data_IF_542709672216
#
_entry.id   IF_542709672216
#
_cell.length_a   1.000
_cell.length_b   1.000
_cell.length_c   1.000
_cell.angle_alpha   90.00
_cell.angle_beta   90.00
_cell.angle_gamma   90.00
#
_symmetry.space_group_name_H-M   'P 1'
#
loop_
_entity.id
_entity.type
_entity.pdbx_description
1 polymer ?
#
# COMPACT_ATOMS: atom_id res chain seq x y z
N UNK A 1 15.05 6.71 -20.88
CA UNK A 1 13.84 7.82 -20.97
C UNK A 1 12.93 8.79 -19.29
N UNK A 2 12.87 9.84 -19.48
CA UNK A 2 12.32 10.20 -17.99
C UNK A 2 10.59 9.36 -18.51
N UNK A 3 10.20 8.92 -16.72
CA UNK A 3 9.50 8.32 -16.63
C UNK A 3 8.02 9.46 -15.85
N UNK A 4 8.17 9.59 -14.50
CA UNK A 4 7.60 10.11 -13.95
C UNK A 4 8.83 11.72 -13.00
N UNK A 5 7.95 12.87 -12.96
CA UNK A 5 8.28 13.91 -12.19
C UNK A 5 7.26 13.74 -10.47
N UNK A 6 8.74 13.20 -9.58
CA UNK A 6 7.82 13.14 -8.08
C UNK A 6 7.84 14.31 -7.17
N UNK A 7 6.70 15.39 -6.94
CA UNK A 7 7.13 16.16 -6.19
C UNK A 7 7.20 15.87 -4.55
N UNK A 8 8.78 16.31 -3.92
CA UNK A 8 8.49 15.87 -2.43
C UNK A 8 8.81 17.80 -1.45
N UNK A 9 8.81 17.17 -0.48
CA UNK A 9 8.22 18.48 0.04
C UNK A 9 9.62 19.55 0.54
N UNK A 10 10.72 18.35 -0.01
CA UNK A 10 12.08 19.85 0.15
C UNK A 10 12.40 20.56 1.76
N UNK A 11 13.62 20.52 1.81
CA UNK A 11 14.55 21.08 3.20
C UNK A 11 14.06 22.77 3.32
N UNK A 12 13.84 23.25 1.76
CA UNK A 12 13.79 24.72 1.79
C UNK A 12 12.62 24.94 1.54
N UNK A 13 11.02 24.57 1.79
CA UNK A 13 9.82 25.36 1.72
C UNK A 13 9.29 25.12 0.72
N UNK A 14 10.08 25.10 -0.38
CA UNK A 14 9.21 24.75 -1.80
C UNK A 14 9.48 23.06 -2.21
N UNK A 15 8.64 22.88 -3.16
CA UNK A 15 8.28 21.15 -3.00
C UNK A 15 9.50 21.28 -4.64
N UNK A 16 10.38 20.24 -4.43
CA UNK A 16 11.32 20.02 -5.26
C UNK A 16 10.49 18.70 -5.80
N UNK A 17 10.44 18.71 -7.74
CA UNK A 17 10.39 17.99 -8.52
C UNK A 17 11.65 16.84 -8.62
N UNK A 18 11.14 15.58 -8.41
CA UNK A 18 12.63 14.43 -8.70
C UNK A 18 12.42 13.89 -9.94
N UNK A 19 13.05 14.24 -11.27
CA UNK A 19 13.14 13.65 -12.35
C UNK A 19 13.35 11.61 -12.06
N UNK A 20 12.59 10.94 -12.12
CA UNK A 20 12.25 9.44 -12.24
C UNK A 20 12.38 9.32 -13.86
N UNK A 21 14.08 8.35 -14.14
CA UNK A 21 13.48 7.39 -15.15
C UNK A 21 12.97 6.02 -15.24
N UNK A 22 12.20 5.64 -16.27
CA UNK A 22 11.98 4.21 -15.92
C UNK A 22 13.08 3.21 -15.59
N UNK A 23 14.26 3.23 -15.89
CA UNK A 23 15.49 2.31 -15.17
C UNK A 23 15.22 2.79 -13.57
N UNK A 24 15.04 3.45 -13.17
CA UNK A 24 15.18 4.18 -11.45
C UNK A 24 13.61 3.59 -11.12
N UNK A 25 12.44 3.53 -11.49
CA UNK A 25 11.40 2.98 -11.39
C UNK A 25 11.56 1.58 -11.53
N UNK A 26 11.75 1.37 -12.82
CA UNK A 26 12.35 -0.41 -12.78
C UNK A 26 13.40 -1.21 -11.89
N UNK A 27 14.37 -0.46 -11.36
CA UNK A 27 15.33 -0.81 -10.17
C UNK A 27 14.47 -0.98 -8.94
N UNK A 28 13.45 0.00 -8.50
CA UNK A 28 12.71 0.22 -7.43
C UNK A 28 11.72 -1.00 -7.29
N UNK A 29 10.96 -1.13 -8.52
CA UNK A 29 9.91 -2.29 -8.50
C UNK A 29 10.20 -3.98 -8.49
N UNK A 30 11.62 -3.71 -9.21
CA UNK A 30 11.46 -5.04 -9.24
C UNK A 30 12.78 -5.95 -7.93
N UNK A 31 13.28 -4.65 -7.14
CA UNK A 31 14.10 -4.73 -6.33
C UNK A 31 12.97 -5.10 -4.98
N UNK A 32 11.48 -4.70 -5.17
CA UNK A 32 10.98 -4.87 -3.72
C UNK A 32 10.19 -5.68 -4.50
N UNK A 33 9.36 -6.63 -5.86
CA UNK A 33 8.86 -7.55 -5.83
C UNK A 33 9.90 -8.49 -5.41
N UNK A 34 11.08 -8.87 -5.41
CA UNK A 34 11.44 -10.05 -4.70
C UNK A 34 11.39 -10.36 -3.38
N UNK A 35 11.15 -9.32 -2.55
CA UNK A 35 10.49 -9.74 -0.97
C UNK A 35 9.30 -9.85 -1.46
N UNK A 36 8.32 -9.10 -1.92
CA UNK A 36 6.73 -9.43 -2.07
C UNK A 36 6.89 -11.37 -2.61
N UNK A 37 7.81 -11.55 -3.54
CA UNK A 37 7.47 -13.04 -3.83
C UNK A 37 8.27 -14.02 -2.64
N UNK A 38 9.46 -13.81 -1.90
CA UNK A 38 9.36 -14.32 -0.91
C UNK A 38 8.45 -13.99 0.72
N UNK A 39 7.64 -13.66 0.54
CA UNK A 39 6.17 -13.52 1.44
C UNK A 39 5.15 -14.20 0.96
N UNK A 40 4.56 -13.64 -0.44
CA UNK A 40 3.42 -14.21 -0.75
C UNK A 40 3.86 -15.69 -1.90
N UNK A 41 4.72 -16.12 -1.70
CA UNK A 41 5.31 -16.95 -2.84
C UNK A 41 5.33 -16.22 -4.32
N UNK A 42 5.56 -16.91 -5.35
CA UNK A 42 5.14 -16.98 -7.13
C UNK A 42 3.89 -16.75 -7.48
N UNK A 43 3.16 -15.55 -8.22
CA UNK A 43 1.88 -15.86 -8.60
C UNK A 43 1.55 -16.48 -9.11
N UNK A 44 0.34 -17.14 -9.46
CA UNK A 44 -0.10 -18.65 -9.98
C UNK A 44 -1.24 -17.13 -10.83
N UNK A 45 -0.80 -17.84 -11.98
CA UNK A 45 -1.97 -17.06 -13.21
C UNK A 45 -3.09 -17.95 -13.69
N UNK A 46 -3.11 -18.96 -13.05
CA UNK A 46 -4.52 -19.77 -13.41
C UNK A 46 -5.69 -19.99 -12.59
N UNK A 47 -5.45 -19.65 -11.36
CA UNK A 47 -6.23 -19.27 -10.64
C UNK A 47 -7.31 -18.29 -10.49
N UNK A 48 -8.43 -18.47 -10.39
CA UNK A 48 -9.78 -17.51 -10.28
C UNK A 48 -9.48 -16.13 -9.50
N UNK A 49 -9.93 -15.12 -10.35
CA UNK A 49 -9.82 -13.57 -9.65
C UNK A 49 -10.16 -13.59 -8.00
N UNK A 50 -11.45 -14.61 -7.30
CA UNK A 50 -11.35 -14.56 -5.86
C UNK A 50 -10.51 -14.81 -5.24
N UNK A 51 -9.81 -15.88 -5.82
CA UNK A 51 -8.46 -16.45 -5.49
C UNK A 51 -6.93 -15.75 -5.32
N UNK A 52 -7.21 -14.73 -5.97
CA UNK A 52 -5.85 -13.83 -6.12
C UNK A 52 -5.70 -13.25 -4.97
N UNK A 53 -4.08 -13.04 -5.13
CA UNK A 53 -3.58 -11.80 -4.01
C UNK A 53 -4.48 -10.41 -3.75
N UNK A 54 -4.68 -9.97 -2.67
CA UNK A 54 -5.75 -8.62 -2.37
C UNK A 54 -4.66 -7.44 -2.23
N UNK A 55 -5.25 -6.34 -2.44
CA UNK A 55 -4.29 -5.43 -1.96
C UNK A 55 -4.86 -4.44 -1.74
N UNK A 56 -4.72 -3.62 -0.22
CA UNK A 56 -5.21 -2.04 -0.07
C UNK A 56 -4.83 -0.93 -0.34
N UNK A 57 -4.81 -0.23 -1.42
CA UNK A 57 -4.36 0.65 -1.96
C UNK A 57 -5.22 2.29 -1.44
N UNK A 58 -4.22 2.41 -0.27
CA UNK A 58 -4.89 4.05 0.79
C UNK A 58 -3.95 4.74 0.72
N UNK A 59 -2.70 4.30 0.31
CA UNK A 59 -1.65 5.88 0.28
C UNK A 59 -1.94 6.57 -1.36
N UNK A 60 -1.15 7.61 -1.20
CA UNK A 60 -1.58 8.32 -2.47
C UNK A 60 -0.10 7.96 -3.75
N UNK A 61 -0.47 7.84 -4.74
CA UNK A 61 -0.32 7.19 -5.64
C UNK A 61 1.00 8.09 -5.74
N UNK A 62 1.29 9.78 -5.70
CA UNK A 62 1.85 10.44 -5.94
C UNK A 62 3.18 10.14 -4.75
N UNK A 63 3.09 9.38 -3.70
CA UNK A 63 4.21 8.71 -3.14
C UNK A 63 4.53 7.23 -4.03
N UNK A 64 6.37 7.47 -3.86
CA UNK A 64 6.82 6.48 -4.44
C UNK A 64 6.40 4.85 -4.41
N UNK A 65 6.72 4.76 -2.74
CA UNK A 65 6.15 3.51 -1.99
C UNK A 65 5.18 2.76 -2.69
N UNK A 66 3.65 3.63 -2.89
CA UNK A 66 2.49 3.00 -3.31
C UNK A 66 2.39 2.95 -4.64
N UNK A 67 3.11 3.61 -5.19
CA UNK A 67 3.64 3.13 -6.99
C UNK A 67 4.04 2.56 -7.44
N UNK A 68 5.20 1.68 -6.65
CA UNK A 68 6.08 0.42 -6.72
C UNK A 68 5.10 -0.28 -6.45
N UNK A 69 4.48 -0.26 -5.25
CA UNK A 69 3.58 -1.36 -4.61
C UNK A 69 2.41 -1.65 -5.58
N UNK A 70 1.28 -0.78 -5.83
CA UNK A 70 0.65 -0.81 -7.43
C UNK A 70 1.16 -1.53 -8.47
N UNK A 71 2.45 -1.29 -8.85
CA UNK A 71 3.12 -1.91 -10.16
C UNK A 71 3.31 -3.00 -10.05
N UNK A 72 3.68 -3.90 -8.89
CA UNK A 72 4.19 -5.52 -8.49
C UNK A 72 2.87 -5.90 -8.47
N UNK A 73 1.48 -5.74 -8.07
CA UNK A 73 0.41 -6.11 -7.91
C UNK A 73 -0.11 -6.18 -8.81
N UNK A 74 -0.16 -5.43 -10.15
CA UNK A 74 -0.87 -5.18 -11.18
C UNK A 74 -0.12 -6.12 -12.21
N UNK A 75 1.01 -6.39 -11.96
CA UNK A 75 2.10 -7.41 -11.97
C UNK A 75 1.43 -8.61 -12.10
N UNK A 76 1.50 -8.82 -10.84
CA UNK A 76 0.89 -10.62 -10.16
C UNK A 76 -0.31 -10.85 -10.39
N UNK A 77 -1.22 -10.30 -11.47
CA UNK A 77 -2.58 -9.74 -11.26
C UNK A 77 -3.51 -10.03 -10.15
N UNK A 78 -3.16 -9.01 -9.20
CA UNK A 78 -3.71 -8.93 -7.50
C UNK A 78 -4.58 -7.98 -8.12
N UNK A 79 -5.93 -8.41 -7.41
CA UNK A 79 -6.82 -7.02 -6.99
C UNK A 79 -6.49 -5.87 -6.08
N UNK A 80 -6.83 -4.78 -6.34
CA UNK A 80 -6.67 -3.41 -5.69
C UNK A 80 -8.07 -2.94 -5.05
N UNK A 81 -7.94 -2.83 -3.75
CA UNK A 81 -9.05 -2.17 -3.17
C UNK A 81 -7.95 -0.57 -2.71
N UNK A 82 -9.30 0.59 -3.32
CA UNK A 82 -8.65 1.69 -2.51
C UNK A 82 -9.51 2.21 -1.88
N UNK A 83 -9.12 2.70 -1.07
CA UNK A 83 -9.11 3.19 0.51
C UNK A 83 -8.27 4.90 0.73
N UNK A 84 -8.45 5.08 2.36
CA UNK A 84 -7.87 6.13 2.67
C UNK A 84 -7.76 5.72 3.82
N UNK A 85 -6.34 6.52 4.50
CA UNK A 85 -5.93 6.23 5.77
C UNK A 85 -7.17 6.78 6.86
N UNK A 86 -8.39 7.35 6.73
CA UNK A 86 -9.68 8.04 7.45
C UNK A 86 -10.77 6.47 7.22
N UNK A 87 -10.68 5.75 6.25
CA UNK A 87 -11.32 4.51 5.91
C UNK A 87 -10.64 3.03 6.85
N UNK A 88 -9.71 3.00 6.87
CA UNK A 88 -8.83 1.67 7.10
C UNK A 88 -9.57 0.96 8.53
N UNK A 89 -10.44 2.21 9.16
CA UNK A 89 -10.78 1.10 10.53
C UNK A 89 -12.39 1.54 11.38
N UNK A 90 -12.61 0.70 11.49
CA UNK A 90 -14.14 0.64 12.18
C UNK A 90 -14.44 2.10 12.66
N UNK A 91 -13.05 2.68 13.35
CA UNK A 91 -12.94 4.01 14.94
C UNK A 91 -13.38 4.60 13.61
N UNK A 92 -13.16 4.85 12.65
CA UNK A 92 -13.04 6.09 11.61
C UNK A 92 -13.92 5.61 10.28
N UNK A 93 -14.24 4.60 10.23
CA UNK A 93 -15.22 4.42 9.01
C UNK A 93 -16.67 3.73 9.71
N UNK A 94 -17.86 4.11 8.86
CA UNK A 94 -19.66 3.08 9.54
C UNK A 94 -19.57 2.49 7.84
N UNK A 95 -19.97 1.15 7.57
CA UNK A 95 -20.43 0.48 8.65
C UNK A 95 -18.90 -0.47 9.45
N UNK A 96 -18.49 -0.61 8.63
CA UNK A 96 -17.03 -1.24 8.73
C UNK A 96 -16.01 -0.29 7.71
N UNK A 97 -14.55 -0.46 8.38
CA UNK A 97 -13.63 -0.06 8.00
C UNK A 97 -12.70 -1.35 6.63
N UNK A 98 -11.97 -0.23 6.21
CA UNK A 98 -11.35 -1.30 4.53
C UNK A 98 -11.02 -2.50 4.89
N UNK A 99 -10.20 -2.72 6.24
CA UNK A 99 -9.50 -3.58 6.35
C UNK A 99 -10.29 -4.79 6.90
N UNK A 100 -11.45 -4.81 7.39
CA UNK A 100 -12.59 -5.44 7.84
C UNK A 100 -13.05 -5.48 6.41
N UNK A 101 -13.98 -5.19 5.77
CA UNK A 101 -14.31 -4.90 4.44
C UNK A 101 -14.02 -5.84 3.36
N UNK A 102 -12.88 -5.29 3.47
CA UNK A 102 -12.07 -5.82 1.85
C UNK A 102 -11.04 -6.71 2.63
N UNK A 103 -10.50 -7.39 3.50
CA UNK A 103 -9.74 -8.19 3.73
C UNK A 103 -8.53 -8.59 3.20
N UNK A 104 -7.89 -7.04 2.82
CA UNK A 104 -6.71 -7.81 2.01
C UNK A 104 -5.86 -8.80 2.05
N UNK A 105 -5.40 -9.42 1.53
CA UNK A 105 -3.70 -10.25 1.56
C UNK A 105 -2.58 -9.52 2.30
N UNK A 106 -2.20 -8.19 1.42
CA UNK A 106 -1.31 -7.46 1.74
C UNK A 106 -1.40 -6.27 1.88
N UNK A 107 -0.75 -4.89 2.54
CA UNK A 107 -0.74 -3.93 2.62
C UNK A 107 0.63 -3.07 2.94
N UNK A 108 0.81 -2.34 2.09
CA UNK A 108 1.74 -1.68 2.58
C UNK A 108 1.95 -0.26 3.72
N UNK A 109 2.73 -0.34 4.86
CA UNK A 109 2.28 0.73 5.78
C UNK A 109 3.26 1.59 6.23
N UNK A 110 2.91 2.97 6.98
CA UNK A 110 4.10 3.89 6.72
C UNK A 110 3.91 3.71 9.03
N UNK A 111 4.86 4.03 9.62
CA UNK A 111 4.60 4.34 11.04
C UNK A 111 3.83 4.71 11.48
N UNK A 112 3.09 6.20 10.73
CA UNK A 112 1.52 6.09 11.64
C UNK A 112 0.77 5.60 11.23
N UNK A 113 0.38 4.44 10.49
CA UNK A 113 -0.81 3.83 9.82
C UNK A 113 -0.74 2.42 10.98
N UNK A 114 0.50 1.79 11.27
CA UNK A 114 0.45 1.40 12.24
C UNK A 114 0.45 1.51 13.75
N UNK A 115 0.83 3.03 13.91
CA UNK A 115 0.13 3.70 15.16
C UNK A 115 -1.63 3.63 15.30
N UNK A 116 -1.98 3.93 14.41
CA UNK A 116 -3.60 4.00 14.14
C UNK A 116 -4.28 2.95 14.26
N UNK A 117 -3.66 1.59 13.63
CA UNK A 117 -4.07 0.28 13.90
C UNK A 117 -3.76 -0.30 15.36
N UNK A 118 -3.21 0.02 15.71
CA UNK A 118 -2.79 -0.13 17.58
C UNK A 118 -3.61 0.38 18.22
N UNK A 119 -4.08 1.69 18.49
CA UNK A 119 -5.04 2.25 18.35
C UNK A 119 -6.15 2.10 18.41
N UNK A 120 -6.74 1.43 17.44
CA UNK A 120 -8.15 0.61 17.12
C UNK A 120 -7.64 -0.78 17.96
N UNK A 121 -7.01 -1.42 18.01
CA UNK A 121 -7.09 -2.68 18.27
C UNK A 121 -6.85 -2.23 19.91
N UNK A 122 -6.19 -1.44 20.62
CA UNK A 122 -6.12 -1.15 21.91
C UNK A 122 -7.63 -1.02 22.61
N UNK A 123 -8.31 0.25 21.79
CA UNK A 123 -9.38 0.59 21.96
C UNK A 123 -10.26 -0.92 22.10
N UNK A 124 -10.10 -1.69 21.76
CA UNK A 124 -11.03 -3.03 21.94
C UNK A 124 -10.73 -4.06 22.92
N UNK A 125 -9.69 -3.19 24.20
CA UNK A 125 -9.28 -4.85 25.01
C UNK A 125 -10.02 -3.97 26.27
N UNK A 126 -10.29 -4.81 27.21
CA UNK A 126 -10.81 -4.52 28.86
C UNK A 126 -10.00 -3.46 29.08
N UNK A 127 -10.55 -2.73 30.07
CA UNK A 127 -9.70 -1.61 30.99
C UNK A 127 -8.57 -2.77 31.96
N UNK A 128 -7.85 -2.42 32.52
CA UNK A 128 -6.59 -2.86 32.93
C UNK A 128 -7.86 -3.21 34.24
N UNK A 129 -7.98 -3.85 34.91
CA UNK A 129 -8.49 -4.39 35.96
C UNK A 129 -6.97 -4.19 37.56
#
# INVERSE_FOLDING_TARGET
ELALIMYTSGTTGDPKGVMMTHGNVYAAVFGLRRRLDDILGLPDYNIKPEDQDTHLAYLPLAHILEFCAENILLMRGATLGYGTPRTLTDTSAKPHGDLKEFRPTFFVGVPRIFDTIKKAVEGKLPAKG
#
